data_IF_626973895798
#
_entry.id   IF_626973895798
#
_cell.length_a   1.000
_cell.length_b   1.000
_cell.length_c   1.000
_cell.angle_alpha   90.00
_cell.angle_beta   90.00
_cell.angle_gamma   90.00
#
_symmetry.space_group_name_H-M   'P 1'
#
loop_
_entity.id
_entity.type
_entity.pdbx_description
1 polymer ?
#
# COMPACT_ATOMS: atom_id res chain seq x y z
N UNK A 1 31.55 -62.75 -34.58
CA UNK A 1 31.08 -61.61 -33.10
C UNK A 1 30.72 -60.27 -33.74
N UNK A 2 29.18 -60.26 -33.34
CA UNK A 2 28.37 -58.97 -33.00
C UNK A 2 28.87 -57.68 -33.51
N UNK A 3 28.64 -57.41 -34.47
CA UNK A 3 28.39 -56.03 -35.01
C UNK A 3 27.19 -55.63 -34.50
N UNK A 4 26.92 -54.40 -33.43
CA UNK A 4 25.68 -53.87 -33.31
C UNK A 4 25.67 -52.58 -33.99
N UNK A 5 23.66 -52.64 -34.29
CA UNK A 5 23.47 -51.22 -34.90
C UNK A 5 22.27 -50.97 -33.55
N UNK A 6 22.67 -49.83 -32.74
CA UNK A 6 21.81 -48.89 -32.01
C UNK A 6 20.66 -48.39 -32.21
N UNK A 7 19.65 -49.06 -31.51
CA UNK A 7 18.54 -48.41 -31.79
C UNK A 7 18.41 -46.96 -31.28
N UNK A 8 18.20 -46.14 -32.54
CA UNK A 8 18.31 -44.77 -32.53
C UNK A 8 16.50 -44.27 -32.37
N UNK A 9 16.23 -43.87 -31.16
CA UNK A 9 15.51 -42.44 -30.76
C UNK A 9 13.79 -42.93 -31.25
N UNK A 10 13.06 -43.60 -30.16
CA UNK A 10 11.65 -43.32 -30.50
C UNK A 10 11.38 -41.39 -30.12
N UNK A 11 11.65 -40.68 -30.84
CA UNK A 11 10.56 -39.45 -31.01
C UNK A 11 9.10 -39.89 -30.23
N UNK A 12 9.34 -39.43 -29.15
CA UNK A 12 7.46 -39.14 -29.06
C UNK A 12 7.09 -38.01 -30.03
N UNK A 13 5.28 -38.57 -30.73
CA UNK A 13 5.18 -37.66 -31.57
C UNK A 13 4.09 -36.69 -30.62
N UNK A 14 4.45 -35.66 -29.84
CA UNK A 14 3.88 -34.63 -29.97
C UNK A 14 2.04 -34.28 -31.14
N UNK A 15 1.19 -34.74 -30.40
CA UNK A 15 0.38 -34.57 -30.87
C UNK A 15 -0.35 -32.87 -31.01
N UNK A 16 -0.84 -32.48 -32.13
CA UNK A 16 -1.10 -31.16 -31.78
C UNK A 16 -2.21 -30.79 -30.87
N UNK A 17 -2.16 -30.25 -29.56
CA UNK A 17 -2.88 -30.02 -28.51
C UNK A 17 -4.37 -28.80 -29.41
N UNK A 18 -5.65 -29.37 -29.23
CA UNK A 18 -6.18 -28.23 -30.13
C UNK A 18 -6.52 -27.07 -29.34
N UNK A 19 -6.04 -25.99 -30.31
CA UNK A 19 -6.46 -24.46 -29.63
C UNK A 19 -7.65 -24.74 -28.52
N UNK A 20 -7.27 -23.89 -27.60
CA UNK A 20 -8.72 -23.44 -26.32
C UNK A 20 -9.71 -23.31 -27.21
N UNK A 21 -11.48 -24.01 -27.47
CA UNK A 21 -12.21 -23.64 -27.69
C UNK A 21 -12.80 -22.21 -26.49
N UNK A 22 -12.20 -20.60 -27.41
CA UNK A 22 -12.50 -19.49 -26.96
C UNK A 22 -14.25 -19.70 -26.52
N UNK A 23 -14.12 -20.35 -25.37
CA UNK A 23 -15.80 -20.34 -24.64
C UNK A 23 -15.66 -18.70 -24.09
N UNK A 24 -16.52 -17.70 -25.27
CA UNK A 24 -16.89 -15.87 -24.76
C UNK A 24 -18.13 -16.36 -23.96
N UNK A 25 -17.63 -16.48 -22.40
CA UNK A 25 -18.33 -16.17 -21.41
C UNK A 25 -17.14 -15.94 -20.47
N UNK A 26 -16.98 -15.16 -20.00
CA UNK A 26 -16.49 -14.34 -18.61
C UNK A 26 -17.57 -15.04 -17.94
N UNK A 27 -17.60 -15.85 -17.47
CA UNK A 27 -18.12 -16.56 -16.35
C UNK A 27 -17.16 -16.53 -15.31
N UNK A 28 -17.28 -15.40 -14.56
CA UNK A 28 -16.35 -15.14 -13.54
C UNK A 28 -17.08 -16.26 -12.29
N UNK A 29 -16.07 -17.34 -11.80
CA UNK A 29 -16.37 -18.28 -11.11
C UNK A 29 -15.66 -17.95 -9.99
N UNK A 30 -16.71 -17.31 -9.41
CA UNK A 30 -16.82 -16.99 -7.80
C UNK A 30 -16.30 -18.35 -7.09
N UNK A 31 -14.61 -18.88 -6.72
CA UNK A 31 -14.57 -19.72 -5.84
C UNK A 31 -14.44 -19.35 -4.29
N UNK A 32 -14.63 -19.83 -3.46
CA UNK A 32 -15.09 -19.35 -1.96
C UNK A 32 -13.41 -18.67 -1.89
N UNK A 33 -13.97 -17.27 -1.69
CA UNK A 33 -12.95 -16.92 -1.46
C UNK A 33 -11.76 -16.77 -0.36
N UNK A 34 -10.63 -16.50 -0.70
CA UNK A 34 -9.36 -16.91 -0.10
C UNK A 34 -8.75 -16.16 1.43
N UNK A 35 -8.91 -16.50 2.31
CA UNK A 35 -8.84 -15.55 3.33
C UNK A 35 -7.28 -15.00 3.40
N UNK A 36 -7.05 -13.47 4.14
CA UNK A 36 -5.74 -12.92 3.77
C UNK A 36 -4.79 -13.98 4.23
N UNK A 37 -4.86 -14.49 5.58
CA UNK A 37 -3.80 -15.49 6.01
C UNK A 37 -3.53 -16.75 4.99
N UNK A 38 -4.57 -16.97 3.97
CA UNK A 38 -4.40 -18.42 2.88
C UNK A 38 -3.27 -17.38 1.87
N UNK A 39 -3.75 -16.12 1.52
CA UNK A 39 -3.15 -15.52 0.55
C UNK A 39 -1.78 -15.43 0.85
N UNK A 40 -1.40 -14.92 2.24
CA UNK A 40 0.27 -14.08 2.53
C UNK A 40 0.96 -15.63 2.50
N UNK A 41 0.17 -17.25 2.48
CA UNK A 41 1.25 -18.48 3.02
C UNK A 41 1.59 -18.74 1.31
N UNK A 42 0.98 -17.73 0.04
CA UNK A 42 0.98 -18.20 -1.05
C UNK A 42 2.44 -16.79 -1.40
N UNK A 43 2.67 -15.78 -0.70
CA UNK A 43 3.26 -14.70 -1.21
C UNK A 43 4.72 -15.27 -1.45
N UNK A 44 5.51 -14.91 -2.62
CA UNK A 44 7.33 -14.78 -2.79
C UNK A 44 7.75 -13.96 -1.39
N UNK A 45 9.52 -14.76 -1.25
CA UNK A 45 9.90 -13.67 0.13
C UNK A 45 9.83 -12.37 -0.20
N UNK A 46 10.29 -12.06 -1.75
CA UNK A 46 9.67 -10.38 -1.67
C UNK A 46 8.45 -10.00 -1.86
N UNK A 47 7.51 -10.32 -1.62
CA UNK A 47 6.02 -10.13 -1.70
C UNK A 47 5.72 -9.84 0.12
N UNK A 48 6.34 -10.61 0.79
CA UNK A 48 6.55 -10.77 2.06
C UNK A 48 6.96 -10.04 3.04
N UNK A 49 8.01 -9.73 2.24
CA UNK A 49 9.04 -8.58 3.13
C UNK A 49 8.42 -7.50 2.83
N UNK A 50 7.81 -6.77 1.13
CA UNK A 50 7.09 -5.73 1.04
C UNK A 50 5.53 -5.55 2.17
N UNK A 51 4.84 -6.91 2.06
CA UNK A 51 4.32 -6.44 3.32
C UNK A 51 3.91 -6.62 5.03
N UNK A 52 5.26 -7.23 5.11
CA UNK A 52 5.61 -6.48 6.36
C UNK A 52 6.01 -5.02 6.71
N UNK A 53 7.02 -4.46 5.34
CA UNK A 53 7.34 -3.17 5.24
C UNK A 53 6.15 -1.94 5.58
N UNK A 54 4.96 -2.55 4.87
CA UNK A 54 3.14 -2.04 5.25
C UNK A 54 2.68 -2.01 6.37
N UNK A 55 3.18 -3.23 7.14
CA UNK A 55 2.40 -3.33 8.34
C UNK A 55 3.42 -2.54 9.53
N UNK A 56 4.63 -2.72 9.00
CA UNK A 56 5.45 -2.05 10.04
C UNK A 56 5.05 -0.52 10.43
N UNK A 57 4.25 0.45 8.87
CA UNK A 57 3.67 1.60 8.95
C UNK A 57 2.14 1.28 9.96
N UNK A 58 1.59 0.69 10.32
CA UNK A 58 0.28 0.22 11.11
C UNK A 58 1.03 -0.01 13.07
N UNK A 59 2.48 -0.57 13.08
CA UNK A 59 2.61 -0.46 14.41
C UNK A 59 2.83 0.80 15.46
N UNK A 60 2.41 0.32 16.46
CA UNK A 60 2.26 1.75 17.68
C UNK A 60 3.53 2.22 18.14
N UNK A 61 4.59 2.70 17.04
CA UNK A 61 5.79 2.96 17.44
C UNK A 61 6.49 4.02 16.59
N UNK A 62 7.27 5.53 17.12
CA UNK A 62 7.33 6.83 16.15
C UNK A 62 8.68 6.34 15.33
N UNK A 63 8.23 5.71 14.39
CA UNK A 63 9.37 5.22 13.47
C UNK A 63 9.55 6.76 12.53
N UNK A 64 10.55 6.96 12.78
CA UNK A 64 10.88 8.18 11.82
C UNK A 64 11.03 8.13 10.29
N UNK A 65 11.57 6.53 9.98
CA UNK A 65 11.43 6.00 8.85
C UNK A 65 11.76 4.32 8.90
N UNK A 66 10.96 4.10 7.98
CA UNK A 66 10.84 2.27 7.74
C UNK A 66 11.78 1.76 6.10
N UNK A 67 12.57 1.34 6.80
CA UNK A 67 13.94 0.97 5.33
C UNK A 67 13.69 -0.46 5.03
N UNK A 68 13.06 -1.05 3.52
CA UNK A 68 13.50 -2.18 3.14
C UNK A 68 15.12 -2.41 3.09
N UNK A 69 15.84 -3.61 3.63
CA UNK A 69 17.23 -3.68 3.76
C UNK A 69 17.86 -4.68 3.23
N UNK A 70 16.17 -5.74 2.91
CA UNK A 70 16.55 -7.08 2.11
C UNK A 70 17.47 -7.31 1.04
N UNK A 71 17.92 -8.67 0.65
CA UNK A 71 18.97 -8.31 -0.55
C UNK A 71 20.08 -9.06 -0.32
N UNK A 72 20.99 -8.83 -1.04
CA UNK A 72 22.40 -9.37 -1.06
C UNK A 72 23.59 -8.69 -0.21
N UNK A 73 24.15 -8.67 1.19
CA UNK A 73 24.89 -8.11 2.43
C UNK A 73 23.78 -7.67 3.50
N UNK A 74 22.48 -7.83 3.39
CA UNK A 74 21.28 -7.47 4.61
C UNK A 74 21.83 -7.31 5.81
N UNK A 75 23.05 -7.96 6.09
CA UNK A 75 23.69 -8.20 7.56
C UNK A 75 22.76 -8.73 8.60
N UNK A 76 21.35 -9.47 8.14
CA UNK A 76 21.19 -10.21 8.94
C UNK A 76 19.64 -8.70 9.17
N UNK A 77 19.36 -8.03 8.59
CA UNK A 77 18.15 -6.87 8.87
C UNK A 77 17.11 -6.90 7.18
N UNK A 78 16.32 -7.05 7.38
CA UNK A 78 15.38 -7.16 6.36
C UNK A 78 14.81 -5.71 6.31
N UNK A 79 13.94 -5.84 7.30
CA UNK A 79 12.73 -4.66 7.87
C UNK A 79 13.21 -3.70 8.76
N UNK A 80 13.45 -2.31 8.82
CA UNK A 80 14.31 -1.61 9.67
C UNK A 80 13.29 -0.33 10.06
N UNK A 81 13.03 -0.40 11.50
CA UNK A 81 12.44 1.15 11.72
C UNK A 81 13.09 1.59 12.75
N UNK A 82 13.65 3.04 11.88
CA UNK A 82 14.36 3.63 12.95
C UNK A 82 13.52 4.92 13.80
N UNK A 83 14.19 4.81 14.75
CA UNK A 83 13.35 5.43 15.92
C UNK A 83 13.98 7.38 15.75
N UNK A 84 15.31 7.73 14.98
CA UNK A 84 15.38 8.71 15.27
C UNK A 84 16.77 9.22 14.15
N UNK A 85 16.66 10.13 13.37
CA UNK A 85 17.63 10.60 12.48
C UNK A 85 18.73 9.93 12.49
N UNK A 86 19.25 9.38 13.58
CA UNK A 86 20.74 9.08 13.33
C UNK A 86 20.70 7.57 13.10
N UNK A 87 19.42 6.59 12.52
CA UNK A 87 19.00 5.32 12.04
C UNK A 87 20.04 4.65 12.99
N UNK A 88 21.34 3.73 12.45
CA UNK A 88 22.03 2.90 13.08
C UNK A 88 22.50 3.39 14.24
N UNK A 89 22.94 4.76 14.15
CA UNK A 89 23.32 5.12 15.32
C UNK A 89 22.72 5.70 16.45
N UNK A 90 21.41 5.39 16.31
CA UNK A 90 20.25 5.45 17.15
C UNK A 90 19.71 4.30 17.68
N UNK A 91 18.47 4.09 17.79
CA UNK A 91 17.59 3.25 18.53
C UNK A 91 16.68 2.81 17.33
N UNK A 92 16.42 1.54 17.22
CA UNK A 92 16.04 0.96 15.92
C UNK A 92 15.45 -0.54 16.29
N UNK A 93 14.26 -1.00 15.46
CA UNK A 93 13.65 -2.38 15.51
C UNK A 93 13.89 -2.78 14.11
N UNK A 94 14.30 -4.36 14.41
CA UNK A 94 14.36 -5.06 13.13
C UNK A 94 12.91 -6.15 13.20
N UNK A 95 12.45 -6.01 11.80
CA UNK A 95 11.69 -7.04 11.31
C UNK A 95 12.49 -7.62 10.51
N UNK A 96 12.69 -9.23 11.11
CA UNK A 96 13.38 -10.50 10.50
C UNK A 96 12.35 -11.05 9.68
N UNK A 97 12.15 -10.94 8.23
CA UNK A 97 10.46 -11.91 7.29
C UNK A 97 11.58 -13.37 7.20
N UNK A 98 11.27 -14.55 7.41
CA UNK A 98 10.80 -15.62 7.13
C UNK A 98 10.08 -16.42 6.39
N UNK A 99 9.69 -16.45 5.26
CA UNK A 99 8.76 -17.16 4.49
C UNK A 99 9.16 -18.46 3.73
N UNK A 100 8.85 -19.94 4.90
CA UNK A 100 9.18 -20.75 4.08
C UNK A 100 7.98 -21.98 4.84
N UNK A 101 8.02 -23.26 3.41
CA UNK A 101 7.32 -23.96 3.78
C UNK A 101 6.62 -24.54 5.13
N UNK A 102 7.74 -24.76 5.79
CA UNK A 102 7.07 -25.24 7.56
C UNK A 102 7.41 -23.66 8.59
N UNK A 103 6.90 -24.30 9.78
CA UNK A 103 7.04 -23.37 10.60
C UNK A 103 8.37 -23.01 10.95
N UNK A 104 9.26 -21.94 11.17
CA UNK A 104 10.43 -21.52 11.67
C UNK A 104 11.38 -22.17 12.67
N UNK A 105 12.17 -22.60 12.74
CA UNK A 105 12.65 -23.45 14.09
C UNK A 105 14.05 -22.53 14.19
N UNK A 106 14.17 -23.37 15.42
CA UNK A 106 15.45 -22.52 16.19
C UNK A 106 16.57 -22.62 15.42
N UNK A 107 16.66 -23.38 14.49
CA UNK A 107 18.30 -23.81 13.92
C UNK A 107 18.06 -22.57 12.72
N UNK A 108 17.07 -22.10 12.07
CA UNK A 108 17.06 -21.06 11.10
C UNK A 108 17.32 -19.78 12.19
N UNK A 109 17.02 -19.60 13.35
CA UNK A 109 16.60 -18.34 13.90
C UNK A 109 17.96 -17.89 14.28
N UNK A 110 18.48 -19.16 15.07
CA UNK A 110 20.03 -18.82 15.58
C UNK A 110 21.19 -18.61 14.57
N UNK A 111 20.92 -18.93 13.23
CA UNK A 111 21.86 -18.19 12.43
C UNK A 111 21.71 -16.81 11.82
N UNK A 112 19.72 -16.37 12.05
CA UNK A 112 20.02 -15.03 12.23
C UNK A 112 20.37 -14.01 12.95
N UNK A 113 19.86 -14.62 14.33
CA UNK A 113 20.67 -14.21 15.45
C UNK A 113 22.20 -13.79 15.56
N UNK A 114 22.51 -14.91 15.21
CA UNK A 114 24.20 -14.90 14.85
C UNK A 114 24.85 -13.35 14.17
N UNK A 115 24.16 -13.55 12.95
CA UNK A 115 24.55 -12.50 11.63
C UNK A 115 24.23 -10.62 12.56
N UNK A 116 23.49 -10.81 13.72
CA UNK A 116 23.24 -9.56 14.67
C UNK A 116 24.33 -9.02 15.11
N UNK A 117 24.61 -10.35 15.88
CA UNK A 117 26.09 -10.29 16.75
C UNK A 117 27.45 -9.81 15.89
N UNK A 118 27.56 -11.04 15.14
CA UNK A 118 28.43 -10.49 13.77
C UNK A 118 28.63 -9.13 13.87
N UNK A 119 27.45 -8.35 12.99
CA UNK A 119 27.52 -6.91 12.43
C UNK A 119 27.70 -5.85 13.46
N UNK A 120 27.03 -6.26 14.57
CA UNK A 120 27.58 -5.22 15.72
C UNK A 120 29.13 -5.47 16.30
N UNK A 121 29.58 -6.87 16.01
CA UNK A 121 31.12 -7.02 16.26
C UNK A 121 31.98 -5.88 14.75
N UNK A 122 31.55 -6.30 14.02
CA UNK A 122 31.83 -5.94 12.76
C UNK A 122 32.09 -4.02 12.68
N UNK A 123 31.09 -3.33 13.74
CA UNK A 123 30.82 -1.86 13.75
C UNK A 123 29.32 -1.75 12.78
N UNK A 124 28.77 -2.31 12.02
CA UNK A 124 27.67 -1.99 11.33
C UNK A 124 26.52 -0.80 11.58
N UNK A 125 26.26 -1.15 13.19
CA UNK A 125 25.08 -0.82 13.77
C UNK A 125 25.31 -1.38 15.32
N UNK A 126 24.16 -0.66 15.92
CA UNK A 126 24.21 -1.06 17.26
C UNK A 126 23.10 -2.33 17.47
N UNK A 127 23.06 -2.91 18.30
CA UNK A 127 22.26 -3.61 18.83
C UNK A 127 20.63 -3.36 18.92
N UNK A 128 19.85 -3.42 18.20
CA UNK A 128 18.37 -3.10 17.79
C UNK A 128 17.75 -3.54 19.30
N UNK A 129 17.21 -2.16 19.84
CA UNK A 129 15.54 -2.29 20.35
C UNK A 129 15.35 -3.95 20.30
N UNK A 130 14.52 -4.17 19.56
CA UNK A 130 13.74 -5.25 19.31
C UNK A 130 14.33 -5.98 17.91
N UNK A 131 14.11 -7.25 17.84
CA UNK A 131 14.29 -7.77 16.72
C UNK A 131 13.34 -9.34 16.54
N UNK A 132 12.46 -9.01 15.84
CA UNK A 132 11.20 -9.80 15.43
C UNK A 132 11.03 -10.25 14.36
N UNK A 133 10.47 -11.91 14.65
CA UNK A 133 10.78 -12.80 13.59
C UNK A 133 9.30 -12.64 13.44
N UNK A 134 8.93 -12.16 11.77
CA UNK A 134 7.56 -12.64 11.59
C UNK A 134 7.67 -13.91 10.13
N UNK A 135 6.99 -14.49 10.34
CA UNK A 135 6.87 -15.89 9.98
C UNK A 135 5.23 -16.39 9.64
N UNK A 136 4.58 -16.36 8.21
CA UNK A 136 3.30 -16.59 7.81
C UNK A 136 3.16 -17.83 8.44
N UNK A 137 3.94 -19.19 8.89
CA UNK A 137 3.59 -20.23 9.74
C UNK A 137 4.08 -20.28 10.53
N UNK A 138 4.38 -19.22 11.54
CA UNK A 138 4.31 -19.46 12.30
C UNK A 138 6.01 -19.99 13.46
N UNK A 139 5.80 -19.97 14.86
CA UNK A 139 7.15 -20.76 15.21
C UNK A 139 6.92 -22.13 15.13
N UNK A 140 7.95 -23.17 14.93
CA UNK A 140 7.68 -24.47 15.71
C UNK A 140 7.11 -24.61 17.32
N UNK A 141 6.27 -25.26 17.59
CA UNK A 141 6.33 -25.31 19.01
C UNK A 141 7.28 -25.40 19.94
N UNK A 142 8.06 -26.17 19.80
CA UNK A 142 9.41 -25.99 20.84
C UNK A 142 10.77 -24.37 20.95
N UNK A 143 10.75 -24.14 19.45
CA UNK A 143 10.95 -22.58 19.36
C UNK A 143 10.17 -21.61 19.98
N UNK A 144 8.89 -21.70 20.09
CA UNK A 144 7.93 -20.73 20.32
C UNK A 144 7.67 -20.39 22.28
N UNK A 145 8.54 -21.78 22.36
CA UNK A 145 8.24 -21.71 24.05
C UNK A 145 9.96 -21.39 24.21
N UNK A 146 10.69 -21.75 23.49
CA UNK A 146 11.71 -21.28 23.64
C UNK A 146 11.96 -19.70 23.66
N UNK A 147 11.75 -19.23 22.92
CA UNK A 147 11.58 -17.86 22.43
C UNK A 147 11.02 -16.74 23.43
N UNK A 148 9.74 -17.61 24.30
CA UNK A 148 9.44 -17.04 25.18
C UNK A 148 9.91 -17.40 26.74
N UNK A 149 10.84 -17.64 26.92
CA UNK A 149 11.73 -17.38 27.85
C UNK A 149 13.23 -17.08 27.22
N UNK A 150 13.64 -16.10 27.59
CA UNK A 150 14.71 -15.51 26.85
C UNK A 150 16.38 -15.28 27.61
N UNK A 151 15.90 -16.19 28.49
CA UNK A 151 17.34 -16.67 30.00
C UNK A 151 17.49 -17.93 29.13
N UNK A 152 16.54 -18.72 28.62
CA UNK A 152 17.08 -19.99 28.56
C UNK A 152 17.47 -20.10 26.75
N UNK A 153 16.72 -19.11 25.87
CA UNK A 153 17.10 -18.86 24.74
C UNK A 153 18.59 -18.23 24.48
N UNK A 154 18.85 -17.76 25.26
CA UNK A 154 20.42 -17.09 25.49
C UNK A 154 21.12 -18.27 25.47
N UNK A 155 21.09 -19.32 26.80
CA UNK A 155 21.97 -20.36 27.15
C UNK A 155 21.56 -21.39 26.14
N UNK A 156 20.53 -21.80 24.89
CA UNK A 156 20.40 -22.09 24.23
C UNK A 156 21.34 -21.89 22.90
N UNK A 157 21.67 -20.50 23.01
CA UNK A 157 22.15 -20.52 21.88
C UNK A 157 23.75 -20.06 22.02
N UNK A 158 24.09 -19.74 23.09
CA UNK A 158 25.51 -20.05 23.64
C UNK A 158 25.92 -21.53 23.12
N UNK A 159 24.94 -22.28 23.71
CA UNK A 159 25.44 -23.42 24.04
C UNK A 159 25.58 -24.13 22.23
N UNK A 160 24.75 -23.47 21.48
CA UNK A 160 24.85 -23.73 20.00
C UNK A 160 25.64 -23.21 19.18
N UNK A 161 26.54 -22.61 19.58
CA UNK A 161 27.33 -20.89 18.96
C UNK A 161 29.09 -21.90 19.43
N UNK A 162 29.17 -22.98 19.05
CA UNK A 162 30.49 -23.81 19.11
C UNK A 162 31.84 -23.67 17.98
N UNK A 163 32.85 -23.97 18.18
CA UNK A 163 34.11 -23.79 17.04
C UNK A 163 33.70 -24.56 16.38
N UNK A 164 33.51 -25.17 14.88
CA UNK A 164 33.42 -26.20 14.16
C UNK A 164 31.85 -26.73 13.88
N UNK A 165 31.07 -26.10 14.81
CA UNK A 165 29.71 -26.78 14.89
C UNK A 165 29.20 -25.72 13.40
N UNK A 166 28.01 -26.29 13.07
CA UNK A 166 27.00 -25.57 11.80
C UNK A 166 27.50 -24.55 11.88
N UNK A 167 26.92 -23.86 12.93
CA UNK A 167 25.90 -22.23 13.31
C UNK A 167 27.62 -20.97 13.22
N UNK A 168 28.96 -22.03 14.23
CA UNK A 168 29.71 -21.15 13.93
C UNK A 168 31.33 -22.04 12.89
N UNK A 169 30.53 -22.25 12.09
CA UNK A 169 31.74 -23.40 11.03
C UNK A 169 32.79 -22.16 10.36
N UNK A 170 31.85 -21.10 10.19
CA UNK A 170 32.53 -20.15 9.47
C UNK A 170 33.13 -18.56 9.92
N UNK A 171 32.94 -18.75 11.06
CA UNK A 171 33.90 -18.05 12.18
C UNK A 171 35.05 -17.69 12.36
N UNK A 172 35.99 -16.93 12.58
CA UNK A 172 37.08 -16.91 12.81
C UNK A 172 37.19 -16.86 14.87
N UNK A 173 38.10 -17.13 14.86
CA UNK A 173 38.21 -18.23 17.02
C UNK A 173 37.74 -16.48 17.46
N UNK A 174 38.26 -15.21 16.96
CA UNK A 174 38.46 -14.14 17.40
C UNK A 174 37.16 -13.47 17.24
N UNK A 175 36.23 -14.00 16.55
CA UNK A 175 35.02 -13.21 16.37
C UNK A 175 33.70 -13.48 16.93
N UNK A 176 34.30 -15.11 17.15
CA UNK A 176 33.45 -16.31 17.81
C UNK A 176 33.56 -15.95 19.36
N UNK A 177 34.79 -15.57 19.57
CA UNK A 177 34.63 -15.37 21.78
C UNK A 177 33.96 -13.85 22.01
N UNK A 178 34.37 -13.06 20.89
CA UNK A 178 33.89 -11.51 20.79
C UNK A 178 31.99 -11.54 20.63
N UNK A 179 32.04 -12.62 19.76
CA UNK A 179 30.07 -12.96 19.86
C UNK A 179 29.39 -13.41 21.23
N UNK A 180 30.27 -14.42 21.65
CA UNK A 180 29.72 -14.98 22.68
C UNK A 180 29.98 -14.30 24.10
N UNK A 181 31.13 -13.37 24.15
CA UNK A 181 30.97 -12.22 24.70
C UNK A 181 29.56 -11.19 25.16
N UNK A 182 29.41 -11.04 23.97
CA UNK A 182 28.38 -10.02 23.38
C UNK A 182 27.29 -10.46 23.41
N UNK A 183 26.70 -11.46 23.29
CA UNK A 183 25.54 -12.24 23.71
C UNK A 183 25.65 -12.54 24.82
N UNK A 184 26.60 -13.23 25.71
CA UNK A 184 26.48 -13.28 26.94
C UNK A 184 25.64 -12.05 27.51
N UNK A 185 26.12 -11.28 27.49
CA UNK A 185 25.57 -9.89 28.30
C UNK A 185 24.82 -9.01 27.74
N UNK A 186 23.99 -9.50 26.99
CA UNK A 186 23.09 -8.77 26.09
C UNK A 186 21.24 -10.14 26.65
N UNK A 187 20.34 -9.08 26.65
CA UNK A 187 19.24 -9.20 27.21
C UNK A 187 18.30 -9.69 25.68
N UNK A 188 18.21 -10.89 26.07
CA UNK A 188 17.57 -11.88 24.89
C UNK A 188 16.12 -11.56 24.59
N UNK A 189 15.53 -10.85 25.42
CA UNK A 189 14.31 -10.37 25.78
C UNK A 189 14.45 -9.11 24.40
N UNK A 190 15.29 -9.20 23.25
CA UNK A 190 15.09 -8.26 22.10
C UNK A 190 14.80 -9.31 21.35
N UNK A 191 14.90 -10.29 21.05
CA UNK A 191 14.44 -11.92 20.38
C UNK A 191 13.01 -12.20 20.52
N UNK A 192 12.28 -11.68 19.42
CA UNK A 192 10.55 -12.13 19.77
C UNK A 192 9.74 -12.42 18.28
N UNK A 193 8.63 -12.83 18.41
CA UNK A 193 8.17 -13.30 17.29
C UNK A 193 7.03 -12.46 17.34
N UNK A 194 6.24 -12.07 16.25
CA UNK A 194 5.06 -11.68 15.45
C UNK A 194 4.03 -12.58 15.18
N UNK A 195 2.61 -12.20 16.04
CA UNK A 195 1.89 -13.43 15.31
C UNK A 195 1.00 -13.18 14.00
N UNK A 196 0.78 -13.81 13.28
CA UNK A 196 0.40 -13.47 11.88
C UNK A 196 -1.12 -12.38 12.33
N UNK A 197 -1.88 -13.35 13.37
CA UNK A 197 -3.49 -12.60 13.42
C UNK A 197 -3.06 -11.20 13.90
N UNK A 198 -1.89 -10.69 14.68
CA UNK A 198 -1.76 -9.25 15.10
C UNK A 198 -1.23 -8.39 13.44
N UNK A 199 -0.53 -9.52 13.03
CA UNK A 199 0.08 -8.68 11.87
C UNK A 199 -0.90 -8.43 11.19
N UNK A 200 -2.43 -9.24 10.90
CA UNK A 200 -3.12 -9.25 10.00
C UNK A 200 -4.60 -8.38 10.81
N UNK A 201 -4.33 -7.31 11.70
CA UNK A 201 -5.37 -6.88 12.57
C UNK A 201 -4.57 -5.42 12.39
N UNK A 202 -3.30 -5.42 12.49
CA UNK A 202 -3.16 -4.27 12.15
C UNK A 202 -2.78 -3.55 10.74
N UNK A 203 -2.36 -4.21 10.33
CA UNK A 203 -2.66 -3.79 8.95
C UNK A 203 -3.79 -3.51 8.32
N UNK A 204 -4.74 -4.23 8.26
CA UNK A 204 -6.31 -3.88 7.93
C UNK A 204 -6.80 -2.45 8.57
N UNK A 205 -6.01 -1.48 9.24
CA UNK A 205 -5.49 -0.36 9.59
C UNK A 205 -5.16 0.51 8.78
N UNK A 206 -4.08 -0.02 7.50
CA UNK A 206 -3.55 0.45 6.64
C UNK A 206 -4.19 0.96 5.18
N UNK A 207 -3.81 1.65 4.40
CA UNK A 207 -4.17 1.83 2.59
C UNK A 207 -4.10 0.88 1.94
N UNK A 208 -3.29 0.11 2.34
CA UNK A 208 -2.90 -1.02 1.34
C UNK A 208 -4.06 -2.58 1.78
N UNK A 209 -4.50 -2.42 3.04
CA UNK A 209 -5.56 -3.90 3.28
C UNK A 209 -6.01 -4.26 2.32
N UNK A 210 -6.77 -3.63 1.78
CA UNK A 210 -8.22 -3.49 0.71
C UNK A 210 -7.87 -3.72 -0.30
N UNK A 211 -6.54 -3.29 -0.53
CA UNK A 211 -5.81 -3.24 -2.58
C UNK A 211 -5.31 -5.05 -2.54
N UNK A 212 -4.70 -5.00 -1.40
CA UNK A 212 -3.93 -6.90 -1.28
C UNK A 212 -4.88 -7.76 -1.05
N UNK A 213 -6.00 -7.96 -0.08
CA UNK A 213 -6.43 -8.91 -0.52
C UNK A 213 -8.25 -8.56 -0.47
N UNK A 214 -9.07 -7.85 -1.48
CA UNK A 214 -9.76 -7.79 -2.26
C UNK A 214 -11.14 -7.33 -1.55
N UNK A 215 -10.99 -7.03 -0.37
CA UNK A 215 -11.74 -6.57 1.32
C UNK A 215 -12.65 -5.49 0.49
N UNK A 216 -13.46 -4.80 1.21
CA UNK A 216 -14.22 -3.90 0.91
C UNK A 216 -13.46 -2.58 1.66
N UNK A 217 -13.87 -1.31 1.09
CA UNK A 217 -13.08 -0.13 1.84
C UNK A 217 -13.40 0.07 2.81
N UNK A 218 -13.17 0.74 4.29
CA UNK A 218 -13.78 1.03 5.49
C UNK A 218 -14.58 2.03 5.11
N UNK A 219 -15.89 2.35 5.89
CA UNK A 219 -16.91 3.30 5.36
C UNK A 219 -16.32 4.81 5.60
N UNK A 220 -16.77 5.48 4.93
CA UNK A 220 -16.33 6.83 4.64
C UNK A 220 -17.19 7.37 5.17
N UNK A 221 -16.78 8.72 6.20
CA UNK A 221 -17.52 9.84 6.64
C UNK A 221 -18.00 10.92 6.73
N UNK A 222 -18.61 11.25 6.72
CA UNK A 222 -19.42 12.27 6.48
C UNK A 222 -18.75 13.05 5.69
N UNK A 223 -18.92 14.41 4.46
CA UNK A 223 -18.78 14.71 3.83
C UNK A 223 -18.59 16.40 4.55
N UNK A 224 -17.71 16.96 4.56
CA UNK A 224 -17.73 18.25 5.10
C UNK A 224 -18.47 19.46 4.10
N UNK A 225 -19.10 20.18 4.92
CA UNK A 225 -20.13 21.40 4.41
C UNK A 225 -18.63 22.56 4.11
N UNK A 226 -19.27 23.38 3.11
CA UNK A 226 -18.70 24.21 1.99
C UNK A 226 -18.03 25.33 3.58
N UNK A 227 -17.12 25.84 3.80
CA UNK A 227 -17.07 26.80 5.00
C UNK A 227 -17.75 28.06 4.16
N UNK A 228 -18.26 29.12 5.01
CA UNK A 228 -18.90 30.35 4.77
C UNK A 228 -17.88 30.92 3.88
N UNK A 229 -16.58 31.25 4.25
CA UNK A 229 -15.34 32.24 3.11
C UNK A 229 -15.04 31.29 1.97
N UNK A 230 -14.78 31.49 1.32
CA UNK A 230 -14.06 30.95 -0.01
C UNK A 230 -12.08 30.72 0.60
N UNK A 231 -11.75 29.80 -0.13
CA UNK A 231 -10.72 29.37 0.22
C UNK A 231 -10.06 29.07 -0.80
N UNK A 232 -8.20 29.36 -0.59
CA UNK A 232 -7.31 29.03 -1.96
C UNK A 232 -7.60 28.24 -2.61
N UNK A 233 -7.81 26.94 -2.08
CA UNK A 233 -7.77 25.27 -2.63
C UNK A 233 -9.14 25.56 -4.01
N UNK A 234 -10.17 26.36 -3.41
CA UNK A 234 -11.35 26.54 -4.66
C UNK A 234 -11.23 27.36 -5.49
N UNK A 235 -10.18 28.14 -5.49
CA UNK A 235 -10.56 29.39 -6.15
C UNK A 235 -10.26 29.73 -7.71
N UNK A 236 -10.13 28.46 -8.22
CA UNK A 236 -9.16 28.66 -9.61
C UNK A 236 -11.61 28.46 -10.27
N UNK A 237 -11.68 27.15 -9.37
CA UNK A 237 -12.77 26.65 -9.59
C UNK A 237 -14.11 28.01 -9.70
N UNK A 238 -14.05 28.45 -8.72
CA UNK A 238 -15.22 29.47 -8.54
C UNK A 238 -14.50 30.84 -9.03
N UNK A 239 -13.25 30.79 -10.34
CA UNK A 239 -12.96 31.95 -10.92
C UNK A 239 -13.90 31.16 -12.33
N UNK A 240 -13.27 29.75 -12.55
CA UNK A 240 -13.96 29.63 -14.61
C UNK A 240 -15.71 29.86 -13.16
N UNK A 241 -16.33 29.24 -12.72
CA UNK A 241 -17.90 29.05 -12.65
C UNK A 241 -18.24 30.46 -12.62
N UNK A 242 -17.42 32.02 -12.09
CA UNK A 242 -17.84 33.05 -12.22
C UNK A 242 -18.07 33.16 -13.72
N UNK A 243 -16.97 32.85 -14.46
CA UNK A 243 -17.05 32.83 -15.73
C UNK A 243 -18.21 32.93 -16.23
N UNK A 244 -18.55 31.26 -16.38
CA UNK A 244 -19.81 31.04 -16.48
C UNK A 244 -21.20 31.53 -16.64
N UNK A 245 -20.95 32.59 -15.33
CA UNK A 245 -22.22 32.72 -14.77
C UNK A 245 -22.39 34.57 -15.72
N UNK A 246 -20.97 35.69 -15.61
CA UNK A 246 -20.66 36.16 -16.56
C UNK A 246 -21.56 36.51 -17.55
N UNK A 247 -20.88 35.16 -18.32
CA UNK A 247 -21.48 34.90 -20.08
C UNK A 247 -23.08 35.39 -19.85
N UNK A 248 -23.43 34.70 -18.65
CA UNK A 248 -24.93 34.20 -19.43
C UNK A 248 -25.74 35.43 -18.32
N UNK A 249 -25.03 36.56 -17.43
CA UNK A 249 -25.57 37.61 -17.05
C UNK A 249 -24.78 38.94 -16.89
N UNK A 250 -24.43 39.57 -18.29
CA UNK A 250 -22.77 39.96 -18.48
C UNK A 250 -22.93 41.29 -17.56
N UNK A 251 -24.19 41.81 -17.27
CA UNK A 251 -24.33 43.27 -16.57
C UNK A 251 -24.60 43.36 -15.32
N UNK A 252 -25.04 41.87 -14.85
CA UNK A 252 -25.74 41.60 -13.45
C UNK A 252 -24.96 40.69 -12.64
N UNK A 253 -23.57 40.15 -13.26
CA UNK A 253 -22.93 39.08 -12.38
C UNK A 253 -21.04 39.23 -13.38
N UNK A 254 -20.60 40.09 -12.24
CA UNK A 254 -19.62 40.67 -12.14
C UNK A 254 -18.12 40.50 -10.98
N UNK A 255 -18.68 39.89 -10.01
CA UNK A 255 -18.24 39.28 -8.92
C UNK A 255 -19.01 38.30 -8.47
N UNK A 256 -17.93 37.37 -7.90
CA UNK A 256 -18.99 36.00 -7.03
C UNK A 256 -19.97 36.95 -5.79
N UNK A 257 -19.81 38.01 -5.32
CA UNK A 257 -20.70 38.64 -4.37
C UNK A 257 -21.93 39.14 -5.48
N UNK A 258 -21.95 39.67 -6.41
CA UNK A 258 -22.95 39.76 -7.71
C UNK A 258 -24.14 38.72 -7.60
N UNK A 259 -23.50 37.83 -7.79
CA UNK A 259 -23.93 36.14 -7.82
C UNK A 259 -25.64 35.95 -7.07
N UNK A 260 -25.17 36.88 -5.69
CA UNK A 260 -26.44 36.88 -4.47
C UNK A 260 -27.48 37.49 -5.08
N UNK A 261 -27.11 37.98 -6.09
CA UNK A 261 -28.56 39.23 -6.95
C UNK A 261 -29.25 38.30 -8.01
N UNK A 262 -29.06 37.16 -8.14
CA UNK A 262 -29.23 36.22 -9.01
C UNK A 262 -29.84 34.25 -8.63
N UNK A 263 -31.25 34.62 -7.94
CA UNK A 263 -31.12 33.94 -6.77
C UNK A 263 -31.09 32.45 -7.28
N UNK A 264 -31.03 31.80 -8.79
CA UNK A 264 -31.16 31.08 -9.34
C UNK A 264 -29.35 30.47 -9.31
N UNK A 265 -28.84 31.74 -9.78
CA UNK A 265 -27.00 31.54 -10.07
C UNK A 265 -26.83 31.00 -8.56
N UNK A 266 -27.15 32.19 -7.46
CA UNK A 266 -27.06 32.14 -5.76
C UNK A 266 -27.19 30.33 -5.43
N UNK A 267 -28.14 29.91 -5.46
CA UNK A 267 -28.31 28.38 -5.80
C UNK A 267 -27.56 27.49 -6.29
N UNK A 268 -27.32 27.71 -7.51
CA UNK A 268 -26.33 27.15 -8.22
C UNK A 268 -25.23 26.86 -7.77
N UNK A 269 -24.45 27.95 -7.48
CA UNK A 269 -22.97 28.18 -7.01
C UNK A 269 -23.25 27.45 -5.70
N UNK A 270 -24.00 27.56 -4.63
CA UNK A 270 -23.94 27.30 -3.19
C UNK A 270 -23.75 25.43 -3.37
N UNK A 271 -24.51 24.95 -4.76
CA UNK A 271 -24.73 23.77 -4.98
C UNK A 271 -23.62 22.91 -5.55
N UNK A 272 -22.58 23.65 -6.52
CA UNK A 272 -21.59 23.27 -7.31
C UNK A 272 -20.23 23.99 -5.56
N UNK A 273 -20.59 24.74 -5.14
CA UNK A 273 -19.76 24.04 -3.41
C UNK A 273 -19.66 23.31 -2.88
N UNK A 274 -20.53 23.07 -2.68
CA UNK A 274 -21.35 21.37 -1.82
C UNK A 274 -20.30 20.22 -2.68
N UNK A 275 -20.65 20.46 -4.44
CA UNK A 275 -19.99 18.95 -4.78
C UNK A 275 -18.41 19.30 -5.12
N UNK A 276 -18.47 20.47 -4.91
CA UNK A 276 -16.52 20.50 -4.97
C UNK A 276 -15.93 20.11 -3.55
N UNK A 277 -16.60 20.67 -2.19
CA UNK A 277 -15.84 19.59 -1.23
C UNK A 277 -16.01 18.34 -0.50
N UNK A 278 -17.45 17.86 -1.63
CA UNK A 278 -17.24 16.40 -1.45
C UNK A 278 -16.69 15.81 -2.15
N UNK A 279 -16.37 16.30 -3.50
CA UNK A 279 -14.70 15.48 -3.85
C UNK A 279 -13.78 15.93 -3.13
N UNK A 280 -13.43 16.87 -1.96
CA UNK A 280 -12.11 17.44 -1.16
C UNK A 280 -12.24 16.09 -0.49
N UNK A 281 -13.55 16.16 0.34
CA UNK A 281 -14.07 14.70 1.32
C UNK A 281 -13.55 13.77 0.90
N UNK A 282 -13.54 13.20 -0.69
CA UNK A 282 -13.06 11.70 -1.10
C UNK A 282 -11.46 11.74 -1.42
N UNK A 283 -11.11 12.67 -1.66
CA UNK A 283 -9.58 12.75 -1.85
C UNK A 283 -8.97 12.54 -0.28
N UNK A 284 -9.24 13.60 0.31
CA UNK A 284 -8.88 13.39 1.97
C UNK A 284 -8.77 11.92 2.23
N UNK A 285 -10.16 10.98 2.55
CA UNK A 285 -10.16 9.63 2.56
C UNK A 285 -9.16 9.00 1.91
N UNK A 286 -9.38 8.85 0.87
CA UNK A 286 -8.67 8.18 -0.30
C UNK A 286 -7.14 8.19 0.17
N UNK A 287 -6.79 9.33 0.78
CA UNK A 287 -5.32 9.09 1.22
C UNK A 287 -5.22 7.73 2.22
N UNK A 288 -5.92 7.61 2.83
CA UNK A 288 -5.95 6.93 4.08
C UNK A 288 -6.39 5.40 3.61
N UNK A 289 -7.37 5.10 3.02
CA UNK A 289 -8.02 4.45 2.50
C UNK A 289 -7.68 3.35 1.39
N UNK A 290 -6.75 3.97 0.46
CA UNK A 290 -6.18 3.04 -0.69
C UNK A 290 -4.77 3.24 -1.40
N UNK A 291 -4.09 2.28 -1.66
CA UNK A 291 -2.74 3.06 -2.13
C UNK A 291 -2.44 4.01 -3.35
N UNK A 292 -1.75 4.90 -2.92
CA UNK A 292 -0.89 6.33 -4.29
C UNK A 292 -1.53 5.86 -5.62
N UNK A 293 -1.87 7.49 -6.13
CA UNK A 293 -2.26 7.28 -7.46
C UNK A 293 -3.80 7.01 -7.58
N UNK A 294 -4.35 6.05 -6.58
CA UNK A 294 -5.84 5.49 -6.96
C UNK A 294 -7.00 6.92 -7.05
N UNK A 295 -6.57 8.23 -6.42
CA UNK A 295 -7.51 9.08 -6.75
C UNK A 295 -7.26 9.26 -7.52
N UNK A 296 -5.58 9.99 -8.28
CA UNK A 296 -5.96 10.22 -9.85
C UNK A 296 -6.56 9.47 -10.66
N UNK A 297 -6.20 8.46 -10.71
CA UNK A 297 -6.76 7.09 -12.02
C UNK A 297 -8.45 7.50 -11.86
N UNK A 298 -8.66 7.79 -10.51
CA UNK A 298 -10.47 8.08 -10.71
C UNK A 298 -10.96 9.39 -11.44
N UNK A 299 -10.12 10.37 -10.88
CA UNK A 299 -9.69 12.04 -12.15
C UNK A 299 -9.62 11.47 -13.14
N UNK A 300 -8.74 10.54 -13.72
CA UNK A 300 -8.37 10.36 -15.27
C UNK A 300 -9.45 9.62 -16.01
N UNK A 301 -10.05 8.73 -15.12
CA UNK A 301 -11.57 7.66 -15.56
C UNK A 301 -12.52 8.88 -16.38
N UNK A 302 -12.56 9.97 -14.81
CA UNK A 302 -13.86 10.70 -14.91
C UNK A 302 -13.21 11.63 -16.03
N UNK A 303 -12.00 12.29 -16.00
CA UNK A 303 -11.84 13.34 -17.34
C UNK A 303 -11.90 12.64 -18.82
N UNK A 304 -11.58 11.32 -19.14
CA UNK A 304 -11.55 10.70 -20.24
C UNK A 304 -13.23 10.18 -20.39
N UNK A 305 -13.77 10.08 -19.44
CA UNK A 305 -15.33 10.06 -19.74
C UNK A 305 -15.87 11.43 -20.20
N UNK A 306 -15.76 12.28 -20.26
CA UNK A 306 -16.00 13.58 -20.22
C UNK A 306 -15.59 14.95 -21.50
N UNK A 307 -14.18 14.53 -21.42
CA UNK A 307 -13.79 15.41 -22.10
C UNK A 307 -13.98 15.77 -23.17
N UNK A 308 -14.48 14.99 -24.11
CA UNK A 308 -14.87 15.13 -25.73
C UNK A 308 -16.37 15.63 -25.11
N UNK A 309 -17.35 15.44 -24.49
CA UNK A 309 -18.33 16.47 -24.00
C UNK A 309 -17.89 17.73 -23.22
N UNK A 310 -17.21 17.94 -23.38
CA UNK A 310 -16.43 19.04 -22.42
C UNK A 310 -15.97 20.12 -24.00
N UNK A 311 -15.13 19.21 -24.36
CA UNK A 311 -14.77 19.68 -25.76
C UNK A 311 -15.65 20.16 -27.08
N UNK A 312 -16.77 19.60 -26.99
CA UNK A 312 -17.67 20.14 -28.07
C UNK A 312 -18.28 21.20 -27.67
N UNK A 313 -18.86 21.72 -29.32
CA UNK A 313 -19.29 22.87 -29.00
C UNK A 313 -20.75 23.02 -28.62
N UNK A 314 -20.52 24.05 -27.60
CA UNK A 314 -22.35 24.41 -26.71
C UNK A 314 -22.54 25.87 -26.84
N UNK A 315 -23.35 25.98 -26.73
CA UNK A 315 -23.93 27.49 -26.94
C UNK A 315 -23.11 28.32 -25.75
N UNK A 316 -23.45 27.95 -24.31
CA UNK A 316 -22.75 28.78 -23.68
C UNK A 316 -22.10 27.85 -22.31
N UNK A 317 -21.24 28.06 -21.62
CA UNK A 317 -20.33 27.23 -20.82
C UNK A 317 -21.11 26.79 -19.37
N UNK A 318 -22.03 27.70 -19.35
CA UNK A 318 -23.43 27.19 -18.62
C UNK A 318 -24.02 25.94 -18.68
N UNK A 319 -24.24 25.26 -20.28
CA UNK A 319 -24.28 24.87 -20.94
C UNK A 319 -23.68 23.33 -20.82
N UNK A 320 -22.07 23.46 -21.31
CA UNK A 320 -21.04 23.01 -21.44
C UNK A 320 -21.19 22.24 -20.21
N UNK A 321 -20.77 22.82 -18.73
CA UNK A 321 -20.81 22.15 -17.43
C UNK A 321 -21.81 21.40 -16.97
N UNK A 322 -23.23 21.99 -17.38
CA UNK A 322 -24.26 21.02 -16.98
C UNK A 322 -24.60 19.43 -17.89
N UNK A 323 -24.24 20.04 -19.15
CA UNK A 323 -23.91 18.84 -20.00
C UNK A 323 -22.77 17.46 -19.36
N UNK A 324 -21.64 18.07 -19.09
CA UNK A 324 -20.49 17.39 -18.58
C UNK A 324 -20.90 16.53 -16.80
N UNK A 325 -21.84 17.79 -15.96
CA UNK A 325 -22.34 17.33 -15.07
C UNK A 325 -23.14 16.07 -15.21
N UNK A 326 -23.74 16.02 -16.46
CA UNK A 326 -25.15 14.94 -16.45
C UNK A 326 -23.99 13.60 -16.64
N UNK A 327 -23.78 13.65 -17.61
CA UNK A 327 -23.01 12.48 -18.60
C UNK A 327 -21.81 11.82 -17.40
N UNK A 328 -21.14 12.86 -16.15
CA UNK A 328 -20.47 12.17 -14.99
C UNK A 328 -21.19 11.23 -14.43
N UNK A 329 -22.70 11.58 -14.03
CA UNK A 329 -23.50 11.03 -13.19
C UNK A 329 -23.61 9.76 -13.71
N UNK A 330 -24.02 9.76 -15.02
CA UNK A 330 -24.34 8.26 -15.37
C UNK A 330 -22.82 7.46 -15.94
N UNK A 331 -21.72 7.35 -15.97
CA UNK A 331 -20.11 6.79 -16.51
C UNK A 331 -20.34 5.55 -15.43
N UNK A 332 -19.91 4.17 -15.94
CA UNK A 332 -19.82 2.87 -15.81
C UNK A 332 -18.54 2.96 -15.21
N UNK A 333 -18.69 3.20 -13.77
CA UNK A 333 -16.89 3.00 -13.13
C UNK A 333 -17.02 1.96 -12.85
N UNK A 334 -17.42 1.33 -12.39
CA UNK A 334 -18.00 0.01 -11.41
C UNK A 334 -16.28 -0.96 -11.73
N UNK A 335 -15.56 -0.77 -12.47
CA UNK A 335 -14.09 -1.40 -12.10
C UNK A 335 -13.49 -0.65 -11.09
N UNK A 336 -13.46 0.60 -11.03
CA UNK A 336 -12.39 1.57 -9.70
C UNK A 336 -13.10 1.31 -8.32
N UNK A 337 -11.57 1.00 -8.04
CA UNK A 337 -12.03 0.57 -6.67
C UNK A 337 -12.45 1.77 -5.45
N UNK A 338 -12.43 2.78 -5.68
CA UNK A 338 -13.15 3.94 -5.41
C UNK A 338 -14.74 3.65 -5.15
N UNK A 339 -15.60 3.54 -6.17
CA UNK A 339 -16.86 3.37 -6.57
C UNK A 339 -17.76 2.95 -5.47
N UNK A 340 -17.18 2.23 -4.63
CA UNK A 340 -18.22 1.79 -3.65
C UNK A 340 -18.65 2.74 -2.70
N UNK A 341 -17.53 3.77 -2.48
CA UNK A 341 -17.37 4.83 -1.38
C UNK A 341 -17.69 6.25 -2.32
N UNK A 342 -18.22 6.42 -3.54
CA UNK A 342 -18.49 7.18 -4.14
C UNK A 342 -19.43 8.07 -4.74
N UNK A 343 -20.62 8.91 -4.22
CA UNK A 343 -21.83 9.00 -4.37
C UNK A 343 -21.42 9.90 -5.70
N UNK A 344 -22.81 9.93 -6.68
CA UNK A 344 -22.99 10.85 -7.53
C UNK A 344 -22.26 12.26 -7.73
N UNK A 345 -22.77 12.93 -6.40
CA UNK A 345 -22.30 14.46 -6.27
C UNK A 345 -20.70 14.28 -5.76
N UNK A 346 -19.99 13.20 -5.64
CA UNK A 346 -18.47 13.16 -5.48
C UNK A 346 -18.16 13.46 -7.11
N UNK A 347 -18.54 12.92 -7.83
CA UNK A 347 -18.32 12.53 -9.24
C UNK A 347 -18.80 13.96 -10.18
N UNK A 348 -19.88 14.69 -9.32
CA UNK A 348 -19.65 15.90 -9.82
C UNK A 348 -18.58 16.95 -9.52
N UNK A 349 -18.22 16.56 -8.36
CA UNK A 349 -17.14 17.67 -7.87
C UNK A 349 -15.35 17.35 -8.24
N UNK A 350 -15.53 16.05 -9.00
CA UNK A 350 -14.37 15.84 -9.47
C UNK A 350 -14.05 16.48 -10.46
N UNK A 351 -15.21 16.54 -11.36
CA UNK A 351 -15.38 17.80 -12.43
C UNK A 351 -14.65 18.97 -12.05
N UNK A 352 -15.42 19.61 -11.08
CA UNK A 352 -14.94 20.85 -10.21
C UNK A 352 -13.39 20.77 -9.92
N UNK A 353 -13.32 20.17 -9.51
CA UNK A 353 -11.66 19.40 -9.13
C UNK A 353 -10.84 19.83 -10.26
N UNK A 354 -11.28 18.74 -11.46
CA UNK A 354 -10.29 18.97 -12.82
C UNK A 354 -10.34 20.36 -13.48
N UNK A 355 -11.66 21.11 -13.32
CA UNK A 355 -11.52 22.51 -13.69
C UNK A 355 -10.75 23.22 -12.77
N UNK A 356 -10.89 23.23 -11.54
CA UNK A 356 -9.78 24.12 -10.35
C UNK A 356 -8.04 23.45 -11.27
N UNK A 357 -7.54 22.50 -11.25
CA UNK A 357 -6.53 21.95 -11.98
C UNK A 357 -6.21 22.32 -13.96
N UNK A 358 -7.03 23.43 -13.86
CA UNK A 358 -7.51 23.56 -15.57
C UNK A 358 -7.57 22.25 -16.49
N UNK A 359 -7.76 20.91 -16.45
CA UNK A 359 -7.63 19.60 -17.09
C UNK A 359 -9.38 20.18 -17.48
N UNK A 360 -10.14 20.99 -16.97
CA UNK A 360 -11.09 21.06 -17.62
C UNK A 360 -11.66 22.87 -17.72
N UNK A 361 -12.05 23.03 -19.00
CA UNK A 361 -12.38 24.31 -18.74
C UNK A 361 -13.56 24.95 -19.35
N UNK A 362 -14.67 25.56 -18.63
CA UNK A 362 -16.32 26.29 -18.59
C UNK A 362 -16.13 27.22 -19.64
N UNK A 363 -15.90 27.83 -19.84
CA UNK A 363 -15.66 28.91 -20.66
C UNK A 363 -14.64 29.54 -21.42
N UNK A 364 -14.47 29.56 -22.65
CA UNK A 364 -13.07 29.56 -23.72
C UNK A 364 -12.99 31.00 -23.53
N UNK A 365 -11.52 31.06 -23.34
CA UNK A 365 -10.78 32.15 -23.05
C UNK A 365 -11.12 32.95 -24.77
N UNK A 366 -11.47 34.12 -24.95
CA UNK A 366 -11.56 34.97 -26.12
C UNK A 366 -10.34 35.03 -27.30
#
# INVERSE_FOLDING_TARGET
MTTGERQMGGRIALGDVPPPVDSATSVVLDGPPVSPAGRIRLYSPDEWEEFIREWATAVEEDYVQIKLMGGAGDRGTDIVGFKTDRQFEGPWDCFQAKHYEKALGLSVAAAEMLKVFVSVIEGAYSLPDTYQFLAPKGLSTAFNMLISNPTKLRNEFLTSIVAGKPLAKKLAPATLEKVRTLAAGSDFAMFRSVELLDVLSAHSRTRWYAARFATALPARGVSETPPKEYTSGEARFLQQLLAVYTERHPNEITSLDSVAGVPKMSRHLQQQRVRFFRAESLKAYSAGAVPPGTFERLQDDIHSGVVDIAQSDHPDGYTRLNQVLTQVGSLDLNRHKLIDVTDIEDRKGVCHQLANDDRLTWVEEP
#
